data_IF_115413101571
#
_entry.id   IF_115413101571
#
_cell.length_a   1.000
_cell.length_b   1.000
_cell.length_c   1.000
_cell.angle_alpha   90.00
_cell.angle_beta   90.00
_cell.angle_gamma   90.00
#
_symmetry.space_group_name_H-M   'P 1'
#
loop_
_entity.id
_entity.type
_entity.pdbx_description
1 polymer ?
#
# COMPACT_ATOMS: atom_id res chain seq x y z
N UNK A 1 12.12 -7.68 30.00
CA UNK A 1 11.02 -7.00 29.64
C UNK A 1 10.09 -8.57 29.25
N UNK A 2 8.91 -8.80 30.76
CA UNK A 2 7.96 -9.64 30.31
C UNK A 2 7.29 -9.59 29.20
N UNK A 3 7.73 -10.43 27.97
CA UNK A 3 6.39 -10.66 26.83
C UNK A 3 6.34 -11.88 26.78
N UNK A 4 4.98 -12.65 26.16
CA UNK A 4 4.97 -14.14 26.02
C UNK A 4 5.87 -14.45 24.93
N UNK A 5 6.49 -15.58 25.08
CA UNK A 5 7.48 -16.34 24.18
C UNK A 5 6.64 -16.89 22.97
N UNK A 6 5.60 -17.29 23.51
CA UNK A 6 4.56 -17.73 21.84
C UNK A 6 3.26 -16.64 22.01
N UNK A 7 2.74 -16.48 21.15
CA UNK A 7 1.49 -16.00 20.64
C UNK A 7 0.24 -16.71 19.79
N UNK A 8 -0.79 -17.15 20.12
CA UNK A 8 -1.22 -18.00 19.09
C UNK A 8 -0.67 -19.14 18.61
N UNK A 9 0.00 -19.62 19.51
CA UNK A 9 0.92 -21.06 18.87
C UNK A 9 2.34 -20.08 18.45
N UNK A 10 2.51 -19.35 18.13
CA UNK A 10 3.63 -18.44 17.04
C UNK A 10 4.99 -18.40 18.18
N UNK A 11 5.91 -18.99 18.08
CA UNK A 11 6.81 -18.60 18.52
C UNK A 11 7.63 -16.27 18.36
N UNK A 12 7.86 -16.25 19.32
CA UNK A 12 8.47 -14.19 19.32
C UNK A 12 9.92 -14.88 18.70
N UNK A 13 9.44 -13.48 17.21
CA UNK A 13 11.08 -13.45 16.37
C UNK A 13 11.55 -11.83 17.01
N UNK A 14 10.95 -10.87 17.27
CA UNK A 14 11.45 -9.80 17.58
C UNK A 14 10.70 -9.01 18.07
N UNK A 15 10.88 -8.13 18.98
CA UNK A 15 10.29 -6.87 19.22
C UNK A 15 11.19 -5.81 19.48
N UNK A 16 9.98 -4.74 19.33
CA UNK A 16 10.56 -3.14 19.22
C UNK A 16 10.03 -2.68 20.46
N UNK A 17 10.55 -1.75 21.30
CA UNK A 17 9.95 -1.11 22.35
C UNK A 17 10.22 0.16 21.74
N UNK A 18 8.98 0.63 22.31
CA UNK A 18 8.54 2.52 22.41
C UNK A 18 8.90 3.14 23.78
N UNK A 19 9.74 3.91 23.26
CA UNK A 19 9.87 4.69 24.35
C UNK A 19 9.50 6.02 24.36
N UNK A 20 9.38 7.00 25.25
CA UNK A 20 8.68 7.91 25.33
C UNK A 20 10.03 8.88 25.46
N UNK A 21 10.22 10.52 25.10
CA UNK A 21 10.87 11.41 24.75
C UNK A 21 12.39 11.44 25.91
N UNK A 22 11.67 11.10 27.22
CA UNK A 22 13.30 10.34 28.07
C UNK A 22 13.97 8.94 27.64
N UNK A 23 13.24 8.11 26.81
CA UNK A 23 14.12 6.90 26.76
C UNK A 23 13.22 5.63 27.69
N UNK A 24 12.21 6.10 28.51
CA UNK A 24 11.27 5.22 29.39
C UNK A 24 10.40 4.44 28.09
N UNK A 25 10.60 3.23 29.06
CA UNK A 25 9.48 2.11 27.76
C UNK A 25 7.86 2.65 28.36
N UNK A 26 7.15 2.58 26.95
CA UNK A 26 5.73 3.24 27.31
C UNK A 26 5.22 1.49 26.15
N UNK A 27 5.51 0.78 25.50
CA UNK A 27 4.86 -0.06 25.00
C UNK A 27 6.21 -0.69 24.34
N UNK A 28 5.59 -2.02 23.79
CA UNK A 28 6.67 -2.56 22.99
C UNK A 28 5.64 -3.86 22.10
N UNK A 29 6.26 -3.49 20.94
CA UNK A 29 5.46 -4.31 19.65
C UNK A 29 6.40 -5.45 19.12
N UNK A 30 5.67 -6.61 19.10
CA UNK A 30 6.51 -7.92 18.90
C UNK A 30 5.41 -8.65 17.78
N UNK A 31 6.96 -9.31 16.90
CA UNK A 31 6.42 -10.29 16.02
C UNK A 31 6.54 -11.51 16.52
N UNK A 32 5.04 -12.18 15.88
CA UNK A 32 5.59 -14.07 16.07
C UNK A 32 4.84 -14.45 15.07
N UNK A 33 5.66 -15.17 14.52
CA UNK A 33 5.91 -16.32 13.48
C UNK A 33 6.45 -17.93 14.07
N UNK A 34 5.09 -18.75 12.80
CA UNK A 34 6.57 -20.23 13.19
C UNK A 34 7.02 -20.00 11.58
N UNK A 35 8.10 -20.54 10.86
CA UNK A 35 8.24 -20.88 9.85
C UNK A 35 7.68 -19.93 8.69
N UNK A 36 7.26 -20.73 7.28
CA UNK A 36 6.22 -19.39 6.65
C UNK A 36 4.99 -19.21 6.71
N UNK A 37 4.65 -19.55 8.46
CA UNK A 37 2.78 -18.96 8.50
C UNK A 37 3.15 -17.22 8.38
N UNK A 38 2.13 -16.98 8.42
CA UNK A 38 1.17 -15.37 8.51
C UNK A 38 1.92 -14.90 9.99
N UNK A 39 2.79 -13.97 9.70
CA UNK A 39 3.12 -13.17 11.16
C UNK A 39 1.95 -12.28 11.71
N UNK A 40 2.12 -12.67 12.83
CA UNK A 40 1.02 -11.75 13.88
C UNK A 40 2.08 -10.27 14.41
N UNK A 41 1.97 -9.76 14.09
CA UNK A 41 2.52 -8.04 15.09
C UNK A 41 1.75 -7.66 15.65
N UNK A 42 1.91 -8.07 17.29
CA UNK A 42 1.13 -7.38 18.09
C UNK A 42 1.58 -6.64 19.01
N UNK A 43 0.98 -5.70 19.22
CA UNK A 43 1.09 -4.19 20.00
C UNK A 43 1.04 -5.07 21.65
N UNK A 44 1.77 -4.04 22.91
CA UNK A 44 1.76 -4.60 24.11
C UNK A 44 2.06 -3.07 24.72
N UNK A 45 0.71 -2.47 24.79
CA UNK A 45 0.81 -1.24 25.96
C UNK A 45 -0.04 -0.74 26.79
N UNK A 46 -0.80 -2.17 27.55
CA UNK A 46 -1.31 -2.58 28.64
C UNK A 46 -0.56 -2.85 29.37
N UNK A 47 -0.31 -2.18 30.68
CA UNK A 47 0.99 -2.40 31.58
C UNK A 47 0.32 -3.50 32.59
N UNK A 48 0.93 -4.60 32.87
CA UNK A 48 0.36 -5.50 33.92
C UNK A 48 1.98 -5.82 34.92
N UNK A 49 1.28 -5.33 35.55
CA UNK A 49 2.52 -5.46 36.92
C UNK A 49 3.37 -5.14 36.55
N UNK A 50 4.97 -5.69 36.33
CA UNK A 50 6.66 -5.97 35.53
C UNK A 50 6.04 -5.85 34.11
N UNK A 51 4.55 -6.59 33.78
CA UNK A 51 5.15 -6.61 31.75
C UNK A 51 4.01 -6.20 31.12
N UNK A 52 3.94 -6.79 30.28
CA UNK A 52 2.79 -6.10 29.23
C UNK A 52 1.98 -6.75 28.60
N UNK A 53 0.24 -6.45 28.51
CA UNK A 53 -0.11 -7.00 28.16
C UNK A 53 -0.71 -6.71 26.70
N UNK A 54 -1.57 -7.52 25.93
CA UNK A 54 -1.43 -7.01 24.36
C UNK A 54 -2.61 -6.12 24.34
N UNK A 55 -2.65 -5.68 23.13
CA UNK A 55 -3.50 -4.28 22.73
C UNK A 55 -2.92 -3.03 22.80
N UNK A 56 -4.02 -2.07 22.63
CA UNK A 56 -3.35 -0.60 22.86
C UNK A 56 -4.53 0.26 22.94
N UNK A 57 -4.71 1.16 23.99
CA UNK A 57 -5.46 1.99 24.98
C UNK A 57 -5.54 3.11 24.71
N UNK A 58 -4.55 3.89 23.67
CA UNK A 58 -3.55 5.19 23.81
C UNK A 58 -4.13 5.85 22.60
N UNK A 59 -5.06 6.97 22.30
CA UNK A 59 -5.31 7.91 21.33
C UNK A 59 -4.66 9.66 22.02
N UNK A 60 -3.95 10.00 21.16
CA UNK A 60 -3.59 9.49 19.88
C UNK A 60 -2.53 8.16 20.18
N UNK A 61 -2.04 7.93 19.17
CA UNK A 61 -0.62 6.88 19.62
C UNK A 61 0.34 7.38 19.20
N UNK A 62 1.28 6.78 20.18
CA UNK A 62 3.04 7.28 20.16
C UNK A 62 3.62 6.61 18.57
N UNK A 63 4.78 7.68 18.09
CA UNK A 63 5.72 6.98 16.70
C UNK A 63 6.44 6.19 17.57
N UNK A 64 6.96 5.09 16.87
CA UNK A 64 8.04 4.48 17.12
C UNK A 64 9.59 5.34 16.70
N UNK A 65 10.67 5.35 17.68
CA UNK A 65 11.77 6.28 17.95
C UNK A 65 11.47 7.85 18.15
N UNK A 66 10.40 7.88 18.83
CA UNK A 66 10.21 9.07 19.56
C UNK A 66 10.93 9.76 20.67
N UNK A 67 12.23 8.74 21.02
CA UNK A 67 13.24 9.09 21.85
C UNK A 67 14.19 10.09 21.34
N UNK A 68 14.61 8.87 19.75
CA UNK A 68 15.58 9.77 19.12
C UNK A 68 14.84 10.80 18.38
N UNK A 69 13.24 10.87 17.88
CA UNK A 69 12.78 12.04 17.77
C UNK A 69 13.07 13.21 18.92
N UNK A 70 12.91 12.97 19.79
CA UNK A 70 12.92 14.27 20.85
C UNK A 70 14.87 14.94 20.75
N UNK A 71 15.55 13.97 20.67
CA UNK A 71 16.65 14.05 20.85
C UNK A 71 17.92 14.81 19.55
N UNK A 72 16.91 14.65 18.33
CA UNK A 72 17.32 15.15 16.66
C UNK A 72 17.12 16.59 16.71
N UNK A 73 18.33 17.65 15.61
CA UNK A 73 18.34 18.87 15.23
C UNK A 73 17.43 18.83 14.25
N UNK A 74 16.26 19.75 14.61
CA UNK A 74 15.09 20.27 14.05
C UNK A 74 15.57 20.53 12.35
N UNK A 75 16.84 21.32 12.32
CA UNK A 75 17.14 21.74 10.75
C UNK A 75 17.63 20.09 10.44
N UNK A 76 17.51 19.09 10.58
CA UNK A 76 18.09 17.65 10.04
C UNK A 76 17.07 16.97 9.80
N UNK A 77 17.09 16.31 8.28
CA UNK A 77 16.10 15.81 8.00
C UNK A 77 15.35 14.48 9.23
N UNK A 78 14.34 14.05 9.03
CA UNK A 78 13.95 12.83 9.64
C UNK A 78 13.39 11.88 8.67
N UNK A 79 13.75 10.52 8.47
CA UNK A 79 13.24 9.72 7.65
C UNK A 79 11.67 9.38 8.19
N UNK A 80 11.10 8.99 7.56
CA UNK A 80 9.73 8.01 7.94
C UNK A 80 9.38 7.00 7.22
N UNK A 81 9.09 5.93 7.78
CA UNK A 81 9.18 4.78 6.94
C UNK A 81 7.63 4.08 7.68
N UNK A 82 7.16 2.60 6.74
CA UNK A 82 6.30 1.58 7.00
C UNK A 82 6.35 1.09 8.11
N UNK A 83 6.16 0.49 9.10
CA UNK A 83 6.36 -0.45 9.96
C UNK A 83 7.57 -0.49 11.13
N UNK A 84 7.47 -1.03 12.19
CA UNK A 84 9.10 -0.67 12.94
C UNK A 84 10.24 -1.54 12.65
N UNK A 85 10.38 -2.87 12.02
CA UNK A 85 11.26 -3.74 11.08
C UNK A 85 12.27 -2.36 10.11
N UNK A 86 11.10 -1.44 9.02
CA UNK A 86 12.40 -0.43 8.27
C UNK A 86 12.71 0.50 9.13
N UNK A 87 12.13 1.49 10.17
CA UNK A 87 12.62 2.17 11.20
C UNK A 87 13.67 2.18 12.02
N UNK A 88 13.86 0.88 12.57
CA UNK A 88 14.87 0.01 13.33
C UNK A 88 15.81 -0.33 12.27
N UNK A 89 15.80 -0.95 11.47
CA UNK A 89 16.72 -0.66 10.42
C UNK A 89 17.81 0.42 10.19
N UNK A 90 17.14 1.39 9.76
CA UNK A 90 17.64 2.78 9.28
C UNK A 90 18.25 3.44 11.14
N UNK A 91 17.46 3.00 11.54
CA UNK A 91 17.96 3.71 13.80
C UNK A 91 19.40 2.67 13.79
N UNK A 92 19.54 1.60 13.23
CA UNK A 92 20.99 1.08 13.61
C UNK A 92 22.09 1.55 12.07
N UNK A 93 21.37 1.85 11.30
CA UNK A 93 22.52 3.18 10.72
C UNK A 93 23.12 4.04 11.10
N UNK A 94 22.53 4.97 12.19
CA UNK A 94 22.47 6.16 12.81
C UNK A 94 21.44 6.71 12.45
N UNK A 95 20.97 7.00 11.37
CA UNK A 95 19.78 7.49 10.38
C UNK A 95 18.60 8.18 12.13
N UNK A 96 17.96 9.43 12.35
CA UNK A 96 16.79 9.72 12.96
C UNK A 96 15.67 9.37 11.82
N UNK A 97 15.25 7.98 12.16
CA UNK A 97 13.82 6.97 11.89
C UNK A 97 12.49 7.23 12.37
N UNK A 98 11.44 7.56 12.35
CA UNK A 98 10.20 6.66 12.92
C UNK A 98 9.24 6.27 12.00
N UNK A 99 8.51 5.49 12.68
CA UNK A 99 7.29 5.18 12.04
C UNK A 99 5.80 5.56 13.17
N UNK A 100 4.43 4.80 12.53
CA UNK A 100 3.27 5.04 12.89
C UNK A 100 3.43 3.55 13.61
N UNK A 101 2.57 3.61 14.59
CA UNK A 101 2.21 2.40 15.40
C UNK A 101 0.77 1.82 14.80
N UNK A 102 1.00 0.27 13.94
CA UNK A 102 0.26 -0.45 13.40
C UNK A 102 0.04 -0.42 11.52
N UNK A 103 0.72 0.13 11.39
CA UNK A 103 1.60 -0.02 9.71
C UNK A 103 0.60 0.96 8.92
N UNK A 104 0.47 0.75 7.66
CA UNK A 104 -0.37 1.36 6.69
C UNK A 104 -1.25 2.04 7.03
N UNK A 105 -2.64 0.99 7.75
CA UNK A 105 -3.81 1.26 7.89
C UNK A 105 -3.70 2.16 9.47
N UNK A 106 -2.97 2.45 9.84
CA UNK A 106 -2.92 3.25 11.81
C UNK A 106 -2.48 4.40 11.37
N UNK A 107 -1.68 5.27 10.59
CA UNK A 107 -0.90 6.11 10.42
C UNK A 107 -1.81 7.29 10.82
N UNK A 108 -3.47 6.89 10.40
CA UNK A 108 -3.99 8.40 10.41
C UNK A 108 -4.35 8.18 12.81
N UNK A 109 -3.86 7.34 12.98
CA UNK A 109 -4.22 7.58 14.37
C UNK A 109 -2.96 7.65 15.31
N UNK A 110 -1.83 8.04 14.80
CA UNK A 110 -0.66 8.51 15.57
C UNK A 110 -0.66 9.96 15.63
N UNK A 111 0.54 9.96 16.62
CA UNK A 111 0.62 11.80 17.02
C UNK A 111 1.75 12.00 16.23
N UNK A 112 1.44 13.03 15.12
CA UNK A 112 2.33 13.75 14.29
C UNK A 112 2.81 14.71 14.60
N UNK A 113 2.17 15.60 15.86
CA UNK A 113 2.88 16.78 16.46
C UNK A 113 4.29 16.92 17.18
N UNK A 114 4.82 15.82 17.31
CA UNK A 114 6.26 15.71 17.78
C UNK A 114 7.08 16.29 16.52
N UNK A 115 6.60 16.17 15.71
CA UNK A 115 7.16 16.64 14.16
C UNK A 115 7.25 18.14 13.76
N UNK A 116 6.24 18.83 14.39
CA UNK A 116 6.47 20.26 14.41
C UNK A 116 7.37 20.27 14.67
N UNK A 117 7.86 22.35 13.52
CA UNK A 117 9.45 22.47 14.10
C UNK A 117 10.13 21.57 13.02
N UNK A 118 10.60 21.03 12.52
CA UNK A 118 11.75 19.90 11.97
C UNK A 118 11.04 21.16 10.80
N UNK A 119 12.79 20.90 10.13
CA UNK A 119 12.59 21.65 9.43
C UNK A 119 12.20 20.70 7.62
N UNK A 120 12.69 19.38 8.12
CA UNK A 120 12.64 18.28 6.54
C UNK A 120 11.87 16.77 6.84
N UNK A 121 11.01 16.78 6.24
CA UNK A 121 10.85 14.95 6.65
C UNK A 121 10.72 14.13 5.33
N UNK A 122 11.46 13.41 5.08
CA UNK A 122 11.64 12.66 3.94
C UNK A 122 10.49 11.43 4.38
N UNK A 123 9.86 11.01 3.16
CA UNK A 123 8.86 9.67 2.89
C UNK A 123 9.71 8.71 2.41
N UNK A 124 10.06 7.71 2.88
CA UNK A 124 10.13 6.32 2.14
C UNK A 124 9.69 5.35 2.16
N UNK A 125 8.62 4.91 1.57
CA UNK A 125 7.39 4.03 1.29
C UNK A 125 7.72 2.56 1.14
N UNK A 126 7.12 2.06 1.01
CA UNK A 126 7.24 0.48 0.49
C UNK A 126 6.69 0.52 -0.87
N UNK A 127 7.53 -0.21 -1.76
CA UNK A 127 7.47 -0.43 -3.19
C UNK A 127 6.06 -0.66 -3.69
N UNK A 128 4.62 0.04 -3.23
CA UNK A 128 3.53 -0.49 -3.23
C UNK A 128 2.53 0.31 -3.28
N UNK A 129 0.89 0.01 -3.33
CA UNK A 129 -0.03 0.96 -3.25
C UNK A 129 -0.42 0.95 -1.73
N UNK A 130 -0.02 0.02 -0.72
CA UNK A 130 -0.62 0.48 0.34
C UNK A 130 0.87 1.08 0.75
N UNK A 131 1.79 1.65 0.59
CA UNK A 131 2.73 2.44 0.97
C UNK A 131 2.49 3.64 0.57
N UNK A 132 2.63 3.54 -0.52
CA UNK A 132 1.63 5.58 -1.15
C UNK A 132 0.80 5.70 0.17
N UNK A 133 -0.35 4.87 0.06
CA UNK A 133 -1.35 5.18 0.44
C UNK A 133 -1.48 5.60 1.80
N UNK A 134 -0.46 5.13 2.88
CA UNK A 134 0.36 5.19 3.55
C UNK A 134 1.19 6.61 3.89
N UNK A 135 1.77 7.17 2.76
CA UNK A 135 2.89 8.08 2.98
C UNK A 135 1.85 9.10 2.46
N UNK A 136 0.74 9.08 1.58
CA UNK A 136 0.24 9.98 1.39
C UNK A 136 -1.28 10.88 2.97
N UNK A 137 -1.33 9.49 3.74
CA UNK A 137 -1.64 9.56 4.99
C UNK A 137 -0.64 10.62 6.21
N UNK A 138 0.59 10.11 6.07
CA UNK A 138 1.48 11.25 6.79
C UNK A 138 1.57 12.43 6.12
N UNK A 139 1.87 12.56 4.97
CA UNK A 139 1.99 13.73 4.26
C UNK A 139 0.83 14.68 4.59
N UNK A 140 -0.04 14.17 4.28
CA UNK A 140 -1.42 15.11 5.29
C UNK A 140 -1.44 15.68 6.93
N UNK A 141 -1.15 14.36 7.63
CA UNK A 141 -0.87 14.69 8.84
C UNK A 141 0.26 15.82 9.46
N UNK A 142 1.05 15.89 8.38
CA UNK A 142 2.22 17.00 8.62
C UNK A 142 2.16 17.96 8.24
N UNK A 143 1.15 18.29 7.11
CA UNK A 143 1.21 18.94 6.14
C UNK A 143 0.07 20.26 7.40
N UNK A 144 -1.15 19.25 7.91
CA UNK A 144 -1.80 19.92 9.48
C UNK A 144 -1.23 20.94 10.38
N UNK A 145 0.09 20.42 10.57
CA UNK A 145 0.78 21.16 11.99
C UNK A 145 0.77 22.39 11.74
N UNK A 146 1.07 23.33 13.18
CA UNK A 146 1.11 24.47 12.92
C UNK A 146 2.32 25.12 12.50
N UNK A 147 3.65 24.34 12.55
CA UNK A 147 5.04 24.33 11.35
C UNK A 147 5.47 23.49 11.19
N UNK A 148 4.33 22.71 10.00
CA UNK A 148 4.79 21.95 9.18
C UNK A 148 5.99 21.49 8.80
N UNK A 149 7.01 20.46 8.57
CA UNK A 149 8.48 20.12 7.88
C UNK A 149 8.20 19.77 6.13
N UNK A 150 9.37 20.89 5.36
CA UNK A 150 8.93 20.09 4.20
C UNK A 150 8.97 18.56 4.14
N UNK A 151 7.43 18.04 3.84
CA UNK A 151 7.96 16.63 3.19
C UNK A 151 7.94 16.55 1.57
N UNK A 152 9.38 15.59 1.46
CA UNK A 152 9.72 14.86 0.64
C UNK A 152 9.74 13.88 0.50
N UNK A 153 9.62 12.52 -0.65
CA UNK A 153 9.49 11.33 -0.83
C UNK A 153 10.27 10.91 -1.97
N UNK A 154 11.09 9.58 -1.15
CA UNK A 154 12.13 8.99 -1.62
C UNK A 154 11.92 7.27 -2.24
N UNK A 155 12.13 7.35 -3.27
CA UNK A 155 11.70 6.41 -4.14
C UNK A 155 13.57 5.21 -4.52
N UNK A 156 13.34 4.62 -3.14
CA UNK A 156 14.96 3.51 -3.78
C UNK A 156 15.31 2.90 -5.16
N UNK A 157 15.98 3.21 -5.70
CA UNK A 157 16.46 2.49 -6.89
C UNK A 157 16.51 1.35 -6.63
N UNK A 158 15.70 0.28 -7.76
CA UNK A 158 16.51 -1.18 -7.70
C UNK A 158 15.10 -1.93 -6.93
N UNK A 159 14.42 -1.39 -5.94
CA UNK A 159 13.38 -2.07 -5.25
C UNK A 159 12.69 -3.10 -6.18
N UNK A 160 12.46 -4.58 -5.65
CA UNK A 160 11.40 -5.55 -6.44
C UNK A 160 9.78 -4.66 -6.05
N UNK A 161 8.92 -4.84 -6.39
CA UNK A 161 7.59 -4.59 -6.28
C UNK A 161 7.46 -5.53 -4.84
N UNK A 162 6.56 -4.68 -3.90
CA UNK A 162 6.44 -4.28 -2.33
C UNK A 162 7.71 -4.81 -1.70
N UNK A 163 8.73 -4.37 -2.59
CA UNK A 163 10.06 -4.26 -1.38
C UNK A 163 10.46 -3.19 -0.70
N UNK A 164 10.98 -2.81 0.61
CA UNK A 164 10.99 -2.41 1.46
C UNK A 164 12.92 -1.49 1.65
N UNK A 165 13.30 -0.99 2.87
CA UNK A 165 14.36 -0.90 2.93
C UNK A 165 15.03 -1.49 3.48
N UNK A 166 14.80 -2.63 4.01
CA UNK A 166 15.43 -3.80 4.63
C UNK A 166 15.43 -4.89 3.42
N UNK A 167 14.59 -4.82 2.86
CA UNK A 167 15.06 -5.76 1.65
C UNK A 167 16.34 -5.08 0.54
N UNK A 168 15.98 -3.60 0.62
CA UNK A 168 17.16 -2.98 0.03
C UNK A 168 18.83 -3.15 0.56
N UNK A 169 18.84 -3.12 1.87
CA UNK A 169 19.71 -3.20 2.64
C UNK A 169 20.44 -4.85 3.03
N UNK A 170 19.24 -5.44 2.34
CA UNK A 170 20.22 -6.66 2.67
C UNK A 170 20.62 -7.45 0.91
N UNK A 171 20.29 -6.43 -0.12
CA UNK A 171 21.04 -6.35 -1.18
C UNK A 171 22.71 -6.02 -1.19
N UNK A 172 22.78 -5.28 0.04
CA UNK A 172 24.09 -5.06 0.25
C UNK A 172 24.77 -5.86 1.57
N UNK A 173 24.29 -6.31 2.10
CA UNK A 173 24.26 -7.30 3.33
C UNK A 173 23.74 -8.35 3.08
N UNK A 174 23.66 -9.61 1.90
CA UNK A 174 22.58 -10.48 1.97
C UNK A 174 22.77 -11.85 3.72
N UNK A 175 23.49 -11.69 4.24
CA UNK A 175 23.10 -12.50 5.15
C UNK A 175 23.32 -11.51 6.57
N UNK A 176 22.89 -10.40 6.35
CA UNK A 176 22.12 -9.75 7.94
C UNK A 176 20.66 -10.07 8.06
N UNK A 177 20.10 -10.16 8.36
CA UNK A 177 18.56 -10.96 9.07
C UNK A 177 18.07 -10.31 9.15
N UNK A 178 17.94 -8.68 8.97
CA UNK A 178 16.89 -7.66 9.20
C UNK A 178 16.68 -7.01 10.35
N UNK A 179 16.77 -7.85 11.21
CA UNK A 179 16.35 -7.70 12.63
C UNK A 179 17.33 -6.80 13.76
N UNK A 180 18.64 -7.56 13.95
CA UNK A 180 19.77 -7.21 14.25
C UNK A 180 20.21 -5.65 13.81
N UNK A 181 21.05 -4.82 14.72
CA UNK A 181 22.52 -4.19 14.50
C UNK A 181 22.05 -4.54 12.78
N UNK A 182 22.82 -3.55 11.87
CA UNK A 182 23.14 -3.80 10.87
C UNK A 182 24.89 -3.86 10.91
N UNK A 183 25.61 -4.59 10.11
CA UNK A 183 26.77 -5.20 10.45
C UNK A 183 27.69 -3.62 9.92
N UNK A 184 28.69 -3.60 10.75
CA UNK A 184 29.05 -2.30 10.91
C UNK A 184 30.44 -1.94 10.21
N UNK A 185 30.91 -3.72 9.27
CA UNK A 185 31.59 -3.54 8.21
C UNK A 185 31.04 -2.94 7.01
N UNK A 186 30.03 -3.12 6.68
CA UNK A 186 29.22 -2.60 5.62
C UNK A 186 28.70 -1.27 6.05
N UNK A 187 28.39 -0.48 6.83
CA UNK A 187 27.55 0.56 7.52
C UNK A 187 27.95 1.78 6.95
N UNK A 188 29.49 1.83 6.90
CA UNK A 188 29.79 2.91 6.12
C UNK A 188 29.71 3.11 4.32
N UNK A 189 29.87 2.05 3.98
CA UNK A 189 29.56 1.70 2.08
C UNK A 189 28.07 2.37 1.94
N UNK A 190 27.13 1.39 2.97
CA UNK A 190 25.86 1.59 2.75
C UNK A 190 24.83 2.50 2.88
N UNK A 191 25.75 3.58 3.91
CA UNK A 191 25.53 5.23 4.35
C UNK A 191 25.58 6.23 3.28
N UNK A 192 26.56 5.57 2.84
CA UNK A 192 26.71 6.28 1.52
C UNK A 192 26.09 6.75 0.23
N UNK A 193 25.83 5.78 -0.11
CA UNK A 193 24.38 5.07 -1.14
C UNK A 193 23.20 5.33 -0.84
N UNK A 194 22.75 5.22 0.54
CA UNK A 194 21.66 5.49 1.44
C UNK A 194 21.29 7.43 1.28
N UNK A 195 22.44 7.47 1.47
CA UNK A 195 22.53 8.83 1.35
C UNK A 195 22.66 9.81 -0.30
N UNK A 196 22.82 9.17 -1.09
CA UNK A 196 22.70 9.39 -2.34
C UNK A 196 21.81 9.00 -2.74
N UNK A 197 20.48 8.00 -2.25
CA UNK A 197 19.04 8.11 -2.75
C UNK A 197 18.07 9.27 -1.73
N UNK A 198 18.96 9.43 -0.84
CA UNK A 198 17.67 10.38 0.10
C UNK A 198 18.02 11.97 -0.71
N UNK A 199 19.70 12.13 -1.67
CA UNK A 199 19.27 13.42 -2.13
C UNK A 199 18.43 13.33 -3.69
N UNK A 200 18.52 12.63 -4.11
CA UNK A 200 17.07 11.75 -5.19
C UNK A 200 16.08 12.43 -4.68
N UNK A 201 15.44 12.86 -3.17
CA UNK A 201 14.39 13.14 -2.66
C UNK A 201 13.52 14.23 -3.37
N UNK A 202 12.23 13.89 -3.79
CA UNK A 202 11.32 14.65 -4.54
C UNK A 202 10.33 15.39 -3.81
N UNK A 203 9.83 16.14 -4.23
CA UNK A 203 8.61 16.60 -3.28
C UNK A 203 7.31 15.79 -3.67
N UNK A 204 6.71 16.41 -2.87
CA UNK A 204 5.30 15.23 -2.90
C UNK A 204 4.19 15.65 -3.75
N UNK A 205 3.90 14.65 -4.74
CA UNK A 205 2.29 14.76 -5.49
C UNK A 205 1.63 16.13 -4.75
N UNK A 206 1.51 17.21 -5.57
CA UNK A 206 0.36 18.28 -5.14
C UNK A 206 -1.12 17.18 -4.18
N UNK A 207 -1.16 16.72 -4.88
CA UNK A 207 -2.65 16.28 -4.87
C UNK A 207 -2.77 15.42 -3.83
N UNK A 208 -1.55 15.40 -3.21
CA UNK A 208 -1.87 14.97 -1.45
C UNK A 208 -2.13 15.56 -0.63
N UNK A 209 -1.81 16.90 -0.52
CA UNK A 209 -1.84 18.33 0.11
C UNK A 209 -3.27 18.66 0.21
N UNK A 210 -3.99 18.63 -1.00
CA UNK A 210 -5.58 18.91 -1.52
C UNK A 210 -6.52 17.78 -0.46
N UNK A 211 -6.97 18.15 0.57
CA UNK A 211 -7.93 17.39 0.91
C UNK A 211 -9.53 17.76 -0.12
N UNK A 212 -9.49 16.76 -1.11
CA UNK A 212 -11.27 17.08 -1.96
C UNK A 212 -12.21 16.15 -0.87
N UNK A 213 -11.47 16.24 0.58
CA UNK A 213 -12.66 15.46 1.26
C UNK A 213 -12.97 16.88 3.00
N UNK A 214 -12.61 17.96 2.47
CA UNK A 214 -12.49 19.14 3.89
C UNK A 214 -13.81 19.81 3.26
N UNK A 215 -14.19 19.88 2.04
CA UNK A 215 -15.24 21.12 1.27
C UNK A 215 -16.54 20.06 1.30
N UNK A 216 -16.68 18.62 1.94
CA UNK A 216 -18.01 17.85 2.32
C UNK A 216 -18.34 17.64 3.44
N UNK A 217 -18.07 18.07 4.34
CA UNK A 217 -18.65 17.91 6.17
C UNK A 217 -19.66 19.02 6.01
N UNK A 218 -19.68 20.21 5.86
CA UNK A 218 -20.54 21.13 5.90
C UNK A 218 -21.28 22.00 5.16
N UNK A 219 -22.29 21.28 4.77
CA UNK A 219 -23.42 21.47 4.28
C UNK A 219 -24.41 20.50 3.68
N UNK A 220 -25.16 19.88 4.82
CA UNK A 220 -26.42 18.74 4.26
C UNK A 220 -27.56 19.68 3.64
N UNK A 221 -27.04 19.71 1.66
CA UNK A 221 -27.84 20.16 0.96
C UNK A 221 -27.49 19.24 -0.01
N UNK A 222 -28.49 18.82 -1.05
CA UNK A 222 -28.05 17.84 -2.17
C UNK A 222 -26.98 19.01 -3.08
N UNK A 223 -26.66 19.02 -3.92
CA UNK A 223 -25.76 19.56 -4.72
C UNK A 223 -26.81 19.74 -5.82
N UNK A 224 -27.40 20.84 -6.13
CA UNK A 224 -28.28 20.67 -7.19
C UNK A 224 -27.23 20.43 -8.27
N UNK A 225 -27.79 19.98 -9.47
CA UNK A 225 -27.48 19.64 -10.56
C UNK A 225 -26.53 20.35 -11.16
N UNK A 226 -25.08 19.83 -11.18
CA UNK A 226 -23.93 20.37 -11.60
C UNK A 226 -24.13 19.70 -13.20
N UNK A 227 -24.77 20.38 -14.30
CA UNK A 227 -25.00 20.29 -15.47
C UNK A 227 -23.71 19.26 -15.76
N UNK A 228 -23.81 18.08 -15.92
CA UNK A 228 -22.50 17.66 -16.40
C UNK A 228 -22.05 17.73 -18.02
N UNK A 229 -22.97 18.83 -18.91
CA UNK A 229 -22.24 19.00 -19.69
C UNK A 229 -20.82 20.27 -20.59
N UNK A 230 -20.19 20.43 -18.99
CA UNK A 230 -19.58 21.32 -19.96
C UNK A 230 -17.84 21.49 -19.29
N UNK A 231 -17.68 20.25 -18.56
CA UNK A 231 -16.11 19.71 -18.14
C UNK A 231 -15.61 19.46 -19.79
N UNK A 232 -15.22 19.81 -20.45
CA UNK A 232 -14.27 19.40 -21.40
C UNK A 232 -13.25 18.13 -20.97
N UNK A 233 -13.33 17.44 -21.23
CA UNK A 233 -12.33 16.50 -21.01
C UNK A 233 -11.20 16.33 -22.19
N UNK A 234 -10.56 16.13 -22.45
CA UNK A 234 -9.51 16.00 -23.56
C UNK A 234 -9.41 14.11 -23.86
N UNK A 235 -9.95 13.84 -22.88
CA UNK A 235 -10.09 12.04 -22.84
C UNK A 235 -11.18 11.53 -23.89
N UNK A 236 -10.57 10.65 -25.07
CA UNK A 236 -11.36 9.92 -26.04
C UNK A 236 -13.11 9.17 -24.99
N UNK A 237 -13.83 9.86 -25.34
CA UNK A 237 -15.41 9.01 -25.24
C UNK A 237 -15.12 7.79 -25.86
N UNK A 238 -15.55 7.04 -25.22
CA UNK A 238 -16.03 5.54 -25.89
C UNK A 238 -17.55 5.40 -26.27
N UNK A 239 -17.95 5.52 -27.08
CA UNK A 239 -19.73 5.50 -27.30
C UNK A 239 -19.77 3.98 -26.90
N UNK A 240 -21.01 3.90 -26.75
CA UNK A 240 -21.66 2.34 -26.50
C UNK A 240 -21.57 1.76 -27.89
N UNK A 241 -22.29 2.73 -29.18
CA UNK A 241 -22.21 2.68 -30.16
C UNK A 241 -21.17 1.51 -30.79
N UNK A 242 -19.70 2.00 -30.57
CA UNK A 242 -18.26 1.37 -30.54
C UNK A 242 -18.28 0.02 -30.36
N UNK A 243 -18.78 -0.71 -29.31
CA UNK A 243 -18.90 -1.80 -28.62
C UNK A 243 -19.23 -3.32 -29.78
N UNK A 244 -18.45 -4.30 -29.75
CA UNK A 244 -18.92 -4.65 -31.06
C UNK A 244 -18.42 -6.47 -31.13
N UNK A 245 -19.56 -7.32 -31.44
CA UNK A 245 -19.24 -8.59 -31.00
C UNK A 245 -19.76 -9.40 -29.96
N UNK A 246 -19.69 -10.37 -30.36
CA UNK A 246 -20.07 -10.86 -28.65
C UNK A 246 -19.91 -10.29 -27.31
N UNK A 247 -18.44 -9.20 -27.47
CA UNK A 247 -18.23 -8.84 -26.02
C UNK A 247 -19.00 -8.05 -26.11
N UNK A 248 -19.64 -7.11 -27.77
CA UNK A 248 -20.89 -6.00 -26.76
C UNK A 248 -22.34 -6.59 -26.44
N UNK A 249 -22.74 -7.89 -26.61
CA UNK A 249 -24.12 -8.60 -26.42
C UNK A 249 -23.53 -8.97 -24.82
N UNK A 250 -22.67 -9.57 -24.11
CA UNK A 250 -22.42 -9.58 -22.91
C UNK A 250 -22.75 -8.78 -22.20
N UNK A 251 -21.88 -7.55 -22.65
CA UNK A 251 -21.33 -5.99 -22.25
C UNK A 251 -22.86 -5.38 -21.83
N UNK A 252 -23.56 -5.41 -22.81
CA UNK A 252 -24.94 -4.65 -22.85
C UNK A 252 -25.98 -5.86 -22.25
N UNK A 253 -26.37 -7.30 -21.67
CA UNK A 253 -26.68 -8.13 -21.19
C UNK A 253 -26.31 -8.10 -19.94
N UNK A 254 -25.22 -7.74 -19.06
CA UNK A 254 -24.60 -8.00 -18.39
C UNK A 254 -24.66 -6.90 -17.15
N UNK A 255 -25.08 -5.70 -18.39
CA UNK A 255 -25.46 -4.46 -17.72
C UNK A 255 -27.26 -4.01 -17.32
N UNK A 256 -27.35 -4.54 -18.31
CA UNK A 256 -29.11 -4.62 -17.99
C UNK A 256 -29.73 -4.28 -16.59
N UNK A 257 -29.66 -5.48 -15.74
CA UNK A 257 -30.09 -5.27 -14.35
C UNK A 257 -28.87 -4.52 -13.50
N UNK A 258 -27.81 -4.20 -13.87
CA UNK A 258 -26.50 -3.93 -13.06
C UNK A 258 -26.50 -2.19 -13.21
N UNK A 259 -26.01 -1.68 -11.72
CA UNK A 259 -25.48 -0.84 -11.81
C UNK A 259 -24.13 -0.14 -12.87
N UNK A 260 -23.78 -1.56 -13.35
CA UNK A 260 -22.13 -1.18 -14.29
C UNK A 260 -21.96 -0.52 -15.52
N UNK A 261 -21.30 0.27 -15.45
CA UNK A 261 -21.38 0.45 -16.95
C UNK A 261 -20.92 -0.35 -18.09
N UNK A 262 -21.42 -0.50 -19.49
CA UNK A 262 -21.12 -1.52 -20.07
C UNK A 262 -19.69 -1.51 -20.93
N UNK A 263 -19.12 -0.30 -20.91
CA UNK A 263 -17.82 -0.29 -21.36
C UNK A 263 -17.13 -1.15 -20.52
N UNK A 264 -16.99 -0.55 -18.99
CA UNK A 264 -16.57 -1.33 -18.06
C UNK A 264 -16.39 -3.08 -18.36
N UNK A 265 -17.76 -3.12 -18.57
CA UNK A 265 -17.92 -4.75 -18.19
C UNK A 265 -17.39 -5.38 -19.66
N UNK A 266 -17.53 -4.83 -20.77
CA UNK A 266 -16.81 -4.98 -22.12
C UNK A 266 -15.36 -5.15 -21.80
N UNK A 267 -14.10 -4.60 -21.25
CA UNK A 267 -12.90 -4.68 -21.29
C UNK A 267 -12.40 -5.39 -20.18
N UNK A 268 -13.30 -5.77 -18.80
CA UNK A 268 -13.26 -7.11 -18.25
C UNK A 268 -13.20 -8.01 -18.54
N UNK A 269 -14.76 -8.28 -19.63
CA UNK A 269 -14.68 -9.57 -20.42
C UNK A 269 -13.72 -9.74 -21.51
N UNK A 270 -13.32 -9.25 -22.35
CA UNK A 270 -12.05 -9.13 -23.29
C UNK A 270 -11.01 -9.49 -22.63
N UNK A 271 -10.60 -8.98 -20.97
CA UNK A 271 -9.33 -9.31 -20.57
C UNK A 271 -9.69 -10.61 -19.96
N UNK A 272 -10.61 -10.84 -19.16
CA UNK A 272 -10.92 -12.47 -18.86
C UNK A 272 -10.77 -13.46 -20.04
N UNK A 273 -11.43 -13.15 -21.04
CA UNK A 273 -11.05 -14.30 -22.01
C UNK A 273 -10.11 -14.32 -22.69
N UNK A 274 -9.08 -13.03 -22.61
CA UNK A 274 -7.40 -13.30 -23.21
C UNK A 274 -6.92 -13.82 -22.17
N UNK A 275 -6.99 -13.48 -20.96
CA UNK A 275 -6.34 -14.69 -19.93
C UNK A 275 -6.92 -16.02 -20.20
N UNK A 276 -7.86 -16.84 -20.31
CA UNK A 276 -8.97 -18.02 -20.70
C UNK A 276 -7.88 -18.34 -21.97
N UNK A 277 -7.71 -17.81 -23.07
CA UNK A 277 -6.95 -18.27 -24.48
C UNK A 277 -5.58 -18.51 -24.12
N UNK A 278 -4.89 -17.94 -23.30
CA UNK A 278 -3.75 -17.69 -23.08
C UNK A 278 -2.82 -17.33 -24.56
N UNK A 279 -1.11 -17.74 -24.33
CA UNK A 279 -0.56 -17.89 -25.56
C UNK A 279 -0.41 -18.66 -26.69
N UNK A 280 -1.74 -19.27 -26.60
CA UNK A 280 -1.57 -21.03 -27.56
C UNK A 280 -2.21 -20.38 -28.72
N UNK A 281 -3.14 -18.97 -29.03
CA UNK A 281 -3.62 -18.37 -30.17
C UNK A 281 -3.20 -16.86 -30.49
N UNK A 282 -2.71 -17.17 -31.61
CA UNK A 282 -2.27 -15.81 -32.54
C UNK A 282 -2.62 -15.36 -33.83
N UNK A 283 -2.91 -14.20 -34.07
CA UNK A 283 -2.97 -13.66 -35.37
C UNK A 283 -1.31 -13.03 -35.72
N UNK A 284 -1.31 -13.32 -37.04
CA UNK A 284 -0.11 -12.84 -38.04
C UNK A 284 -0.41 -11.52 -38.22
N UNK A 285 0.28 -10.06 -38.04
CA UNK A 285 0.11 -9.19 -38.40
C UNK A 285 1.30 -8.90 -39.06
N UNK A 286 1.36 -9.22 -40.33
CA UNK A 286 3.19 -9.13 -41.18
C UNK A 286 3.47 -10.19 -40.55
N UNK A 287 4.80 -9.78 -40.29
CA UNK A 287 5.61 -11.34 -40.05
C UNK A 287 5.78 -11.42 -38.26
N UNK A 288 4.87 -10.63 -37.80
CA UNK A 288 4.74 -10.52 -36.15
C UNK A 288 3.19 -11.20 -35.57
N UNK A 289 3.93 -12.19 -34.61
CA UNK A 289 2.77 -12.76 -34.12
C UNK A 289 2.41 -12.15 -32.68
N UNK A 290 0.88 -11.87 -32.82
CA UNK A 290 0.11 -11.04 -32.11
C UNK A 290 -0.92 -12.18 -31.37
N UNK A 291 -0.67 -12.61 -29.75
CA UNK A 291 -1.24 -13.33 -29.35
C UNK A 291 -2.26 -12.17 -28.52
N UNK A 292 -3.70 -12.81 -27.71
CA UNK A 292 -4.58 -12.30 -26.92
C UNK A 292 -4.27 -12.10 -26.08
N UNK A 293 -2.81 -10.72 -25.50
CA UNK A 293 -2.85 -10.69 -24.27
C UNK A 293 -3.09 -8.89 -24.21
N UNK A 294 -4.30 -9.04 -23.54
CA UNK A 294 -4.66 -7.74 -23.43
C UNK A 294 -4.53 -7.32 -21.58
N UNK A 295 -4.24 -5.94 -21.60
CA UNK A 295 -4.48 -5.47 -20.04
C UNK A 295 -5.11 -4.25 -20.52
N UNK A 296 -5.94 -3.95 -19.38
CA UNK A 296 -6.99 -2.74 -19.53
C UNK A 296 -6.98 -2.47 -18.19
N UNK A 297 -6.95 -1.39 -17.60
CA UNK A 297 -7.04 -0.64 -16.34
C UNK A 297 -8.40 0.52 -16.20
N UNK A 298 -9.47 -0.18 -15.43
CA UNK A 298 -10.61 0.85 -15.22
C UNK A 298 -10.99 1.64 -14.39
N UNK A 299 -10.60 2.93 -14.83
CA UNK A 299 -10.97 4.26 -14.12
C UNK A 299 -12.38 4.88 -13.85
N UNK A 300 -13.19 5.20 -12.97
CA UNK A 300 -14.29 5.77 -12.62
C UNK A 300 -14.16 6.29 -11.25
N UNK A 301 -15.22 6.96 -11.10
CA UNK A 301 -15.68 8.05 -10.15
C UNK A 301 -16.12 6.81 -8.80
N UNK A 302 -15.36 6.65 -7.73
CA UNK A 302 -15.63 5.93 -6.86
C UNK A 302 -16.80 5.52 -6.08
N UNK A 303 -17.60 4.60 -5.79
CA UNK A 303 -18.87 4.17 -5.06
C UNK A 303 -18.91 4.08 -3.81
N UNK A 304 -19.38 4.62 -2.56
CA UNK A 304 -18.99 4.47 -1.41
C UNK A 304 -18.89 3.08 -0.84
N UNK A 305 -19.26 1.79 -1.34
CA UNK A 305 -18.98 0.62 -1.10
C UNK A 305 -17.77 -0.16 -1.75
N UNK A 306 -16.84 0.35 -2.35
CA UNK A 306 -15.52 -0.32 -3.28
C UNK A 306 -15.75 -1.47 -3.72
N UNK A 307 -17.17 -1.49 -4.43
CA UNK A 307 -17.03 -2.70 -5.19
C UNK A 307 -17.37 -2.80 -6.68
N UNK A 308 -16.19 -3.07 -6.86
CA UNK A 308 -16.50 -2.67 -8.99
C UNK A 308 -17.52 -3.56 -9.21
N UNK A 309 -18.94 -3.37 -9.85
CA UNK A 309 -19.91 -4.05 -10.34
C UNK A 309 -19.61 -4.49 -11.51
N UNK A 310 -19.07 -4.08 -12.37
CA UNK A 310 -18.44 -4.57 -13.82
C UNK A 310 -17.77 -5.86 -13.91
N UNK A 311 -17.17 -6.43 -13.13
CA UNK A 311 -16.44 -7.65 -12.99
C UNK A 311 -17.61 -9.02 -12.82
N UNK A 312 -18.74 -8.48 -11.61
CA UNK A 312 -19.40 -9.74 -11.25
C UNK A 312 -20.22 -10.45 -12.69
N UNK A 313 -20.44 -9.55 -13.51
CA UNK A 313 -21.58 -10.36 -14.88
C UNK A 313 -20.12 -11.11 -15.62
N UNK A 314 -19.34 -10.66 -15.59
CA UNK A 314 -17.78 -11.56 -16.25
C UNK A 314 -17.93 -12.73 -15.59
N UNK A 315 -17.84 -12.59 -14.56
CA UNK A 315 -17.32 -14.00 -13.58
C UNK A 315 -18.81 -14.63 -13.61
N UNK A 316 -19.91 -14.22 -13.97
CA UNK A 316 -20.91 -15.44 -13.88
C UNK A 316 -20.87 -16.18 -15.02
N UNK A 317 -20.23 -15.62 -16.11
CA UNK A 317 -20.36 -16.56 -17.40
C UNK A 317 -19.24 -16.87 -17.41
N UNK A 318 -18.12 -16.61 -17.04
CA UNK A 318 -16.98 -17.64 -16.92
C UNK A 318 -17.15 -19.11 -16.12
N UNK A 319 -17.44 -18.71 -15.40
CA UNK A 319 -17.60 -19.91 -14.26
C UNK A 319 -19.18 -20.78 -15.31
N UNK A 320 -20.27 -20.45 -15.70
CA UNK A 320 -21.00 -21.18 -16.87
C UNK A 320 -20.17 -21.75 -18.16
N UNK A 321 -19.41 -21.08 -18.39
CA UNK A 321 -18.46 -21.58 -19.32
C UNK A 321 -17.20 -23.07 -19.12
N UNK A 322 -16.75 -22.63 -18.22
CA UNK A 322 -16.37 -23.37 -17.58
C UNK A 322 -16.94 -24.60 -17.07
N UNK A 323 -17.97 -24.45 -16.54
CA UNK A 323 -19.01 -26.09 -16.23
C UNK A 323 -19.55 -26.85 -17.42
N UNK A 324 -19.47 -25.60 -18.60
CA UNK A 324 -19.89 -26.21 -19.86
C UNK A 324 -18.77 -27.32 -20.47
N UNK A 325 -17.63 -26.33 -20.30
CA UNK A 325 -16.21 -26.80 -20.82
C UNK A 325 -15.98 -28.64 -20.35
N UNK A 326 -16.16 -28.35 -18.85
CA UNK A 326 -15.68 -29.76 -18.15
C UNK A 326 -16.88 -30.68 -18.70
N UNK A 327 -18.13 -30.34 -19.23
CA UNK A 327 -18.99 -31.55 -18.59
C UNK A 327 -18.90 -32.02 -20.80
N UNK A 328 -18.85 -31.01 -21.75
CA UNK A 328 -17.90 -31.50 -22.96
C UNK A 328 -17.20 -32.40 -22.80
N UNK A 329 -15.98 -31.95 -21.96
CA UNK A 329 -14.46 -32.81 -21.86
C UNK A 329 -15.02 -33.93 -21.63
N UNK A 330 -15.91 -34.37 -20.52
CA UNK A 330 -15.78 -35.71 -20.04
C UNK A 330 -16.53 -36.12 -21.24
N UNK A 331 -17.75 -36.30 -21.39
CA UNK A 331 -18.57 -36.63 -23.10
C UNK A 331 -17.59 -37.01 -24.04
N UNK A 332 -16.16 -36.52 -24.27
CA UNK A 332 -15.89 -36.52 -25.33
C UNK A 332 -14.25 -37.85 -24.95
N UNK A 333 -14.15 -37.64 -23.46
CA UNK A 333 -13.23 -38.86 -23.02
C UNK A 333 -14.22 -40.54 -22.98
N UNK A 334 -15.33 -40.59 -22.53
CA UNK A 334 -16.39 -41.27 -23.16
C UNK A 334 -16.63 -41.94 -24.49
N UNK A 335 -16.34 -41.07 -25.18
CA UNK A 335 -16.79 -41.53 -26.72
C UNK A 335 -15.18 -41.86 -27.38
N UNK A 336 -14.40 -42.22 -26.86
CA UNK A 336 -12.66 -42.20 -27.41
C UNK A 336 -12.88 -43.23 -26.40
#
# INVERSE_FOLDING_TARGET
MNLPQSYKGKALIYSWPYRDAEGKTIGIVARYQNGTDKKDIVPFFKPNGTGWKAGIDLTPRPLFGLDRLANHPKEKAVVIVEGEKPAASLQSLGLCSVTSLGGSNAANQADWTSLNGYKTACLLPDNDEPGESYAKTVCQKLAALPSPPQVKIVRLTGLPEKGDIVEWLQNHAPDWDGYKPFPEADKSWVLTELKAELKKALPVPECWLTDSNQQSKNQQQPPEDIDSANLAHDYPVFDRADLYGIAKEVALLGSEQSEADPVAVYFSFLVATAAMIGNYRYLNIGDSKHNARLFAALVGASSRARKGTSLKPVERIIRATEEAYEKTSDSIKETL
#
